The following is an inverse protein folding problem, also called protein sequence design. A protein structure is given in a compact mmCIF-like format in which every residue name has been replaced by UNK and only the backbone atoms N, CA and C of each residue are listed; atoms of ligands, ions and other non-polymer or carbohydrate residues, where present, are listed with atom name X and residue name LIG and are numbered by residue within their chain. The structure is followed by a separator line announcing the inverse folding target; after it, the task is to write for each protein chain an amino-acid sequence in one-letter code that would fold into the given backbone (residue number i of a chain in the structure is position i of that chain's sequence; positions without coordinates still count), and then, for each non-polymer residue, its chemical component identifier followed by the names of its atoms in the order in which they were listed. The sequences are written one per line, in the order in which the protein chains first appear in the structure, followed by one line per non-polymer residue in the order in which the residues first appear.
data_IF_011037256668
#
_entry.id   IF_011037256668
#
_cell.length_a   1.000
_cell.length_b   1.000
_cell.length_c   1.000
_cell.angle_alpha   90.00
_cell.angle_beta   90.00
_cell.angle_gamma   90.00
#
_symmetry.space_group_name_H-M   'P 1'
#
loop_
_entity.id
_entity.type
_entity.pdbx_description
1 polymer ?
#
# COMPACT_ATOMS: atom_id res chain seq x y z
N UNK A 1 -55.34 -16.32 35.15
CA UNK A 1 -53.57 -16.26 33.82
C UNK A 1 -53.16 -17.04 34.38
N UNK A 2 -52.52 -17.53 33.56
CA UNK A 2 -51.43 -18.59 33.31
C UNK A 2 -49.94 -17.56 34.04
N UNK A 3 -49.81 -18.41 35.14
CA UNK A 3 -48.06 -18.00 35.98
C UNK A 3 -47.19 -17.42 35.21
N UNK A 4 -46.98 -18.27 34.15
CA UNK A 4 -45.71 -17.95 33.22
C UNK A 4 -45.89 -16.68 32.29
N UNK A 5 -47.57 -16.12 32.19
CA UNK A 5 -47.76 -14.62 31.39
C UNK A 5 -46.99 -13.36 32.24
N UNK A 6 -47.55 -13.67 33.69
CA UNK A 6 -47.68 -12.46 34.55
C UNK A 6 -45.59 -12.76 34.87
N UNK A 7 -44.83 -13.69 34.82
CA UNK A 7 -43.63 -13.47 35.12
C UNK A 7 -42.84 -12.92 33.59
N UNK A 8 -43.70 -13.96 32.55
CA UNK A 8 -42.63 -12.97 31.05
C UNK A 8 -43.19 -11.44 30.90
N UNK A 9 -44.50 -11.28 31.24
CA UNK A 9 -44.54 -9.72 31.07
C UNK A 9 -43.75 -8.87 32.29
N UNK A 10 -43.27 -8.97 33.11
CA UNK A 10 -42.55 -8.71 34.42
C UNK A 10 -41.13 -8.49 33.36
N UNK A 11 -40.70 -9.33 32.85
CA UNK A 11 -39.26 -9.85 32.80
C UNK A 11 -39.61 -8.54 31.16
N UNK A 12 -40.86 -8.60 30.33
CA UNK A 12 -40.65 -8.30 29.15
C UNK A 12 -40.42 -6.72 29.36
N UNK A 13 -41.24 -5.74 30.38
CA UNK A 13 -41.20 -4.72 30.76
C UNK A 13 -39.83 -4.15 31.50
N UNK A 14 -39.25 -5.00 31.95
CA UNK A 14 -37.53 -4.75 32.24
C UNK A 14 -36.55 -4.35 31.25
N UNK A 15 -37.40 -4.87 29.30
CA UNK A 15 -36.47 -4.03 28.35
C UNK A 15 -35.83 -5.93 28.26
N UNK A 16 -36.34 -7.31 28.70
CA UNK A 16 -35.80 -8.50 28.21
C UNK A 16 -36.31 -8.77 26.54
N UNK A 17 -35.98 -9.28 25.60
CA UNK A 17 -36.18 -9.43 24.31
C UNK A 17 -36.93 -10.68 24.29
N UNK A 18 -37.61 -11.18 23.29
CA UNK A 18 -38.22 -12.64 23.31
C UNK A 18 -37.03 -14.02 23.25
N UNK A 19 -36.40 -13.36 22.66
CA UNK A 19 -35.27 -14.22 22.81
C UNK A 19 -34.60 -15.01 24.29
N UNK A 20 -34.77 -13.65 25.08
CA UNK A 20 -34.48 -13.56 26.66
C UNK A 20 -35.32 -14.42 27.48
N UNK A 21 -36.36 -14.05 27.39
CA UNK A 21 -37.97 -14.53 27.77
C UNK A 21 -38.18 -15.99 27.76
N UNK A 22 -37.90 -16.75 26.22
CA UNK A 22 -38.27 -17.85 25.62
C UNK A 22 -37.05 -18.41 26.41
N UNK A 23 -35.63 -18.10 26.69
CA UNK A 23 -34.81 -18.94 27.28
C UNK A 23 -35.01 -19.26 28.85
N UNK A 24 -35.36 -18.22 29.27
CA UNK A 24 -36.03 -18.47 30.64
C UNK A 24 -36.76 -18.55 31.65
N UNK A 25 -37.47 -18.77 30.67
CA UNK A 25 -39.23 -19.58 30.98
C UNK A 25 -39.40 -21.04 30.02
N UNK A 26 -38.46 -20.76 29.29
CA UNK A 26 -38.99 -22.22 28.24
C UNK A 26 -40.25 -22.35 27.44
N UNK A 27 -40.72 -20.66 26.78
CA UNK A 27 -41.86 -19.99 26.05
C UNK A 27 -41.58 -20.14 24.98
N UNK A 28 -42.63 -21.01 24.33
CA UNK A 28 -42.07 -20.93 22.29
C UNK A 28 -42.31 -18.86 22.54
N UNK A 29 -41.84 -18.49 21.56
CA UNK A 29 -41.31 -16.85 20.86
C UNK A 29 -42.77 -16.41 20.41
N UNK A 30 -43.79 -17.70 19.51
CA UNK A 30 -44.70 -17.22 18.96
C UNK A 30 -45.58 -17.01 20.01
N UNK A 31 -45.60 -17.64 21.22
CA UNK A 31 -46.69 -17.39 22.27
C UNK A 31 -46.50 -16.22 22.80
N UNK A 32 -44.88 -15.60 23.22
CA UNK A 32 -44.68 -14.67 23.60
C UNK A 32 -44.68 -13.27 22.83
N UNK A 33 -45.05 -13.32 21.38
CA UNK A 33 -45.65 -12.51 19.88
C UNK A 33 -46.56 -12.55 20.43
N UNK A 34 -47.92 -13.45 20.42
CA UNK A 34 -49.12 -13.35 20.66
C UNK A 34 -49.66 -12.71 21.81
N UNK A 35 -48.99 -12.68 22.88
CA UNK A 35 -49.15 -12.25 24.19
C UNK A 35 -48.57 -10.75 24.41
N UNK A 36 -47.65 -10.32 23.67
CA UNK A 36 -47.40 -9.09 24.08
C UNK A 36 -47.19 -8.25 22.68
N UNK A 37 -47.98 -8.55 21.81
CA UNK A 37 -48.45 -8.04 20.63
C UNK A 37 -49.05 -6.54 20.84
N UNK A 38 -49.15 -5.54 20.64
CA UNK A 38 -49.22 -4.04 20.74
C UNK A 38 -48.83 -3.36 22.34
N UNK A 39 -47.66 -4.07 22.73
CA UNK A 39 -47.20 -4.01 24.36
C UNK A 39 -46.47 -2.56 24.13
N UNK A 40 -47.00 -1.91 24.97
CA UNK A 40 -46.16 -0.29 24.64
C UNK A 40 -44.87 -0.85 25.78
N UNK A 41 -43.72 -0.61 25.21
CA UNK A 41 -42.12 -0.62 26.18
C UNK A 41 -42.26 0.64 26.53
N UNK A 42 -41.45 1.30 27.90
CA UNK A 42 -40.95 2.12 28.18
C UNK A 42 -39.47 2.70 27.32
N UNK A 43 -39.38 3.78 27.02
CA UNK A 43 -37.73 4.46 26.24
C UNK A 43 -36.32 3.61 27.27
N UNK A 44 -36.50 3.10 28.20
CA UNK A 44 -35.74 2.51 29.00
C UNK A 44 -35.41 0.98 28.38
N UNK A 45 -36.67 0.51 28.93
CA UNK A 45 -36.65 -0.79 27.88
C UNK A 45 -36.32 -1.15 26.62
N UNK A 46 -36.67 -0.17 25.77
CA UNK A 46 -36.69 -0.55 24.15
C UNK A 46 -34.90 0.01 23.85
N UNK A 47 -34.42 0.87 24.53
CA UNK A 47 -32.60 1.39 24.87
C UNK A 47 -32.20 0.29 24.67
N UNK A 48 -32.63 -0.51 26.18
CA UNK A 48 -31.48 -1.45 26.81
C UNK A 48 -31.88 -2.76 25.35
N UNK A 49 -33.07 -3.62 25.04
CA UNK A 49 -32.78 -4.38 23.93
C UNK A 49 -31.95 -3.72 22.59
N UNK A 50 -32.40 -2.30 22.21
CA UNK A 50 -31.49 -2.07 21.15
C UNK A 50 -29.97 -2.38 21.34
N UNK A 51 -29.38 -1.50 22.63
CA UNK A 51 -27.96 -1.83 22.97
C UNK A 51 -27.39 -3.40 23.00
N UNK A 52 -28.28 -3.99 23.66
CA UNK A 52 -27.73 -5.73 23.14
C UNK A 52 -27.81 -6.03 22.20
N UNK A 53 -28.64 -6.00 21.27
CA UNK A 53 -28.93 -6.21 19.73
C UNK A 53 -27.41 -5.17 18.84
N UNK A 54 -27.19 -4.15 19.20
CA UNK A 54 -26.32 -3.35 18.73
C UNK A 54 -25.00 -4.22 19.15
N UNK A 55 -24.71 -4.69 20.20
CA UNK A 55 -23.43 -5.43 21.10
C UNK A 55 -23.01 -6.61 20.76
N UNK A 56 -24.15 -7.50 20.36
CA UNK A 56 -23.98 -8.26 19.80
C UNK A 56 -24.26 -8.59 18.14
N UNK A 57 -24.48 -7.72 17.32
CA UNK A 57 -24.34 -7.58 16.04
C UNK A 57 -23.18 -6.84 15.56
N UNK A 58 -22.65 -5.88 16.58
CA UNK A 58 -21.27 -5.44 16.35
C UNK A 58 -19.64 -6.45 16.43
N UNK A 59 -19.84 -7.01 17.55
CA UNK A 59 -19.08 -8.16 17.92
C UNK A 59 -18.91 -9.17 16.91
N UNK A 60 -20.33 -9.60 16.53
CA UNK A 60 -20.48 -10.57 15.28
C UNK A 60 -19.61 -9.96 13.85
N UNK A 61 -19.84 -8.78 13.37
CA UNK A 61 -19.28 -7.89 12.78
C UNK A 61 -17.79 -7.82 12.73
N UNK A 62 -17.28 -7.67 13.90
CA UNK A 62 -15.55 -7.48 14.65
C UNK A 62 -14.90 -9.06 14.47
N UNK A 63 -15.63 -10.35 14.90
CA UNK A 63 -15.38 -11.04 14.26
C UNK A 63 -15.49 -11.59 13.24
N UNK A 64 -16.16 -11.47 12.28
CA UNK A 64 -16.42 -11.76 11.02
C UNK A 64 -15.10 -10.90 9.81
N UNK A 65 -14.73 -9.78 10.12
CA UNK A 65 -13.83 -8.65 9.69
C UNK A 65 -12.59 -9.51 9.98
N UNK A 66 -12.40 -9.93 11.18
CA UNK A 66 -11.25 -10.16 11.47
C UNK A 66 -10.65 -11.72 10.87
N UNK A 67 -11.52 -12.51 10.60
CA UNK A 67 -11.61 -13.88 10.16
C UNK A 67 -11.71 -13.38 8.93
N UNK A 68 -12.13 -12.73 7.90
CA UNK A 68 -11.73 -11.93 6.93
C UNK A 68 -10.71 -11.70 6.21
N UNK A 69 -10.25 -11.04 6.86
CA UNK A 69 -8.77 -10.23 6.80
C UNK A 69 -7.64 -11.09 6.90
N UNK A 70 -7.96 -12.35 8.12
CA UNK A 70 -7.18 -13.28 8.23
C UNK A 70 -6.83 -14.25 6.63
N UNK A 71 -7.90 -14.34 6.49
CA UNK A 71 -8.37 -15.60 5.02
C UNK A 71 -7.75 -14.76 4.01
N UNK A 72 -7.94 -13.60 3.86
CA UNK A 72 -7.21 -12.62 2.74
C UNK A 72 -5.90 -12.20 3.04
N UNK A 73 -5.36 -12.01 4.16
CA UNK A 73 -4.20 -12.24 4.07
C UNK A 73 -3.10 -14.01 3.45
N UNK A 74 -3.52 -14.79 4.30
CA UNK A 74 -3.41 -15.86 4.02
C UNK A 74 -3.49 -16.39 2.17
N UNK A 75 -4.56 -15.56 1.42
CA UNK A 75 -5.28 -15.86 0.45
C UNK A 75 -3.93 -14.93 -0.45
N UNK A 76 -3.74 -13.56 -0.59
CA UNK A 76 -2.61 -12.79 -1.06
C UNK A 76 -1.54 -13.30 -0.82
N UNK A 77 -1.11 -14.04 0.18
CA UNK A 77 0.68 -14.50 0.38
C UNK A 77 0.34 -15.94 -0.63
N UNK A 78 -0.18 -16.75 -0.55
CA UNK A 78 -0.17 -17.62 -1.30
C UNK A 78 -0.18 -17.66 -2.66
N UNK A 79 -0.92 -16.51 -3.55
CA UNK A 79 -0.86 -15.78 -4.61
C UNK A 79 0.18 -15.52 -5.05
N UNK A 80 0.79 -14.64 -4.08
CA UNK A 80 2.05 -14.24 -4.37
C UNK A 80 3.27 -15.32 -4.53
N UNK A 81 3.27 -15.56 -3.73
CA UNK A 81 4.38 -17.20 -3.67
C UNK A 81 4.22 -17.57 -5.19
N UNK A 82 2.96 -18.17 -5.65
CA UNK A 82 2.40 -18.98 -6.76
C UNK A 82 3.04 -18.00 -8.13
N UNK A 83 2.45 -16.76 -7.91
CA UNK A 83 3.09 -15.75 -9.46
C UNK A 83 4.59 -15.51 -9.07
N UNK A 84 5.21 -15.61 -8.11
CA UNK A 84 6.39 -15.40 -7.93
C UNK A 84 7.38 -16.08 -8.86
N UNK A 85 6.86 -17.41 -9.04
CA UNK A 85 7.56 -18.75 -9.36
C UNK A 85 7.28 -18.99 -10.99
N UNK A 86 6.27 -18.15 -11.46
CA UNK A 86 6.03 -17.70 -12.92
C UNK A 86 7.46 -17.07 -13.49
N UNK A 87 8.28 -15.97 -12.97
CA UNK A 87 8.88 -15.17 -13.55
C UNK A 87 10.48 -16.10 -12.77
N UNK A 88 10.82 -17.03 -13.95
CA UNK A 88 12.30 -17.24 -14.05
C UNK A 88 13.13 -16.59 -14.38
N UNK A 89 14.12 -16.87 -15.08
CA UNK A 89 15.60 -16.72 -15.75
C UNK A 89 14.98 -15.49 -16.49
N UNK A 90 15.39 -14.01 -16.40
CA UNK A 90 15.37 -12.81 -17.28
C UNK A 90 16.11 -13.25 -18.58
N UNK A 91 15.93 -12.93 -19.56
CA UNK A 91 16.84 -12.58 -20.85
C UNK A 91 17.67 -10.87 -21.00
N UNK A 92 18.23 -10.68 -21.71
CA UNK A 92 18.40 -9.31 -22.03
C UNK A 92 17.73 -8.96 -22.46
N UNK A 93 16.88 -9.50 -23.15
CA UNK A 93 15.29 -8.40 -24.23
C UNK A 93 14.69 -8.26 -22.92
N UNK A 94 14.08 -8.74 -21.83
CA UNK A 94 13.60 -8.68 -20.54
C UNK A 94 13.62 -7.58 -20.21
N UNK A 95 14.96 -7.47 -19.87
CA UNK A 95 15.97 -6.45 -18.87
C UNK A 95 15.62 -5.07 -19.50
N UNK A 96 15.60 -5.66 -20.98
CA UNK A 96 16.14 -4.23 -22.04
C UNK A 96 14.20 -3.45 -22.40
N UNK A 97 13.27 -4.42 -22.15
CA UNK A 97 12.11 -3.74 -21.93
C UNK A 97 11.52 -3.59 -20.96
N UNK A 98 11.60 -3.96 -19.94
CA UNK A 98 11.48 -3.59 -18.53
C UNK A 98 12.25 -2.11 -17.94
N UNK A 99 13.44 -2.13 -18.29
CA UNK A 99 14.15 -1.58 -17.86
C UNK A 99 13.61 0.02 -18.92
N UNK A 100 13.69 0.06 -19.81
CA UNK A 100 13.11 1.30 -21.01
C UNK A 100 11.96 1.45 -20.53
N UNK A 101 11.03 0.74 -20.07
CA UNK A 101 9.51 0.83 -19.69
C UNK A 101 9.74 2.02 -18.25
N UNK A 102 10.38 1.34 -17.39
CA UNK A 102 10.38 2.08 -15.85
C UNK A 102 10.85 3.00 -16.17
N UNK A 103 12.11 3.49 -17.29
CA UNK A 103 12.41 4.95 -17.41
C UNK A 103 11.99 5.25 -17.98
N UNK A 104 11.01 5.16 -18.98
CA UNK A 104 9.75 5.46 -19.70
C UNK A 104 8.74 6.62 -18.49
N UNK A 105 8.20 5.26 -17.48
CA UNK A 105 7.85 5.73 -16.35
C UNK A 105 7.77 6.82 -15.74
N UNK A 106 9.02 6.24 -15.08
CA UNK A 106 9.89 7.18 -13.69
C UNK A 106 11.18 8.07 -14.28
N UNK A 107 11.39 8.30 -15.33
CA UNK A 107 12.98 8.34 -15.78
C UNK A 107 12.31 10.18 -15.75
N UNK A 108 13.82 10.81 -15.84
CA UNK A 108 12.73 11.95 -16.21
C UNK A 108 14.26 12.41 -17.45
N UNK A 109 12.63 12.79 -18.66
CA UNK A 109 12.53 13.10 -19.72
C UNK A 109 12.38 14.59 -19.97
N UNK A 110 12.38 15.31 -19.09
CA UNK A 110 12.11 16.64 -19.79
C UNK A 110 13.56 17.39 -20.18
N UNK A 111 13.64 18.50 -21.00
CA UNK A 111 14.93 19.32 -20.66
C UNK A 111 14.98 20.13 -19.41
N UNK A 112 16.62 20.33 -19.19
CA UNK A 112 16.73 20.89 -17.96
C UNK A 112 16.32 22.40 -18.70
N UNK A 113 15.69 23.56 -18.61
CA UNK A 113 16.32 25.05 -18.11
C UNK A 113 16.88 25.44 -17.23
N UNK A 114 17.54 26.14 -17.52
CA UNK A 114 18.35 27.19 -16.68
C UNK A 114 18.38 28.64 -17.28
N UNK A 115 17.98 29.76 -16.39
CA UNK A 115 18.28 30.85 -17.10
C UNK A 115 17.45 30.84 -18.29
N UNK A 116 16.46 30.58 -18.29
CA UNK A 116 15.38 30.65 -19.69
C UNK A 116 16.14 29.55 -20.80
N UNK A 117 17.24 29.30 -20.88
CA UNK A 117 17.93 28.53 -21.96
C UNK A 117 17.66 26.90 -21.81
N UNK A 118 17.36 26.52 -22.33
CA UNK A 118 17.55 24.75 -22.34
C UNK A 118 18.60 24.15 -22.57
N UNK A 119 19.19 23.48 -22.15
CA UNK A 119 20.65 22.70 -21.43
C UNK A 119 20.76 21.48 -22.72
N UNK A 120 21.53 21.59 -23.58
CA UNK A 120 21.82 20.41 -24.34
C UNK A 120 22.28 19.03 -23.68
N UNK A 121 22.75 19.62 -22.28
CA UNK A 121 23.16 18.33 -21.12
C UNK A 121 22.29 17.48 -20.73
N UNK A 122 21.66 16.59 -20.98
CA UNK A 122 21.19 15.46 -20.43
C UNK A 122 21.48 14.30 -19.48
N UNK A 123 21.00 14.13 -18.46
CA UNK A 123 21.67 12.90 -17.54
C UNK A 123 19.92 11.65 -17.47
N UNK A 124 20.89 10.87 -17.41
CA UNK A 124 19.72 9.82 -17.77
C UNK A 124 19.70 9.44 -16.23
N UNK A 125 18.38 10.04 -15.61
CA UNK A 125 18.12 9.76 -14.34
C UNK A 125 16.71 8.95 -14.20
N UNK A 126 16.50 8.08 -12.75
CA UNK A 126 15.61 7.45 -12.38
C UNK A 126 15.14 7.97 -10.85
N UNK A 127 14.48 8.03 -10.19
CA UNK A 127 14.61 8.28 -8.68
C UNK A 127 13.31 7.73 -8.30
N UNK A 128 13.25 6.74 -7.05
CA UNK A 128 12.41 5.81 -6.61
C UNK A 128 12.39 5.55 -5.06
N UNK A 129 11.49 4.85 -4.16
CA UNK A 129 11.81 3.94 -2.46
C UNK A 129 12.02 2.80 -3.27
N UNK A 130 11.67 1.80 -4.29
CA UNK A 130 11.57 0.52 -3.98
C UNK A 130 13.09 -0.22 -4.29
N UNK A 131 13.26 -0.59 -3.51
CA UNK A 131 14.64 -1.04 -3.54
C UNK A 131 14.57 -2.25 -4.72
N UNK A 132 13.47 -2.92 -5.37
CA UNK A 132 13.65 -4.20 -6.52
C UNK A 132 14.01 -3.22 -7.64
N UNK A 133 12.93 -2.18 -7.63
CA UNK A 133 12.72 -1.07 -8.96
C UNK A 133 14.57 -0.78 -9.40
N UNK A 134 15.08 -0.54 -8.40
CA UNK A 134 16.49 0.21 -8.67
C UNK A 134 17.05 -0.41 -8.97
N UNK A 135 16.96 -1.88 -8.03
CA UNK A 135 18.15 -3.15 -8.86
C UNK A 135 17.50 -3.50 -10.30
N UNK A 136 16.88 -3.65 -10.59
CA UNK A 136 16.52 -3.53 -12.10
C UNK A 136 16.73 -2.86 -12.76
N UNK A 137 16.28 -1.20 -12.50
CA UNK A 137 16.64 -0.10 -13.32
C UNK A 137 18.72 -0.17 -13.31
N UNK A 138 19.15 -0.86 -12.44
CA UNK A 138 20.61 -0.75 -12.21
C UNK A 138 21.54 -1.89 -13.23
N UNK A 139 20.43 -2.88 -13.60
CA UNK A 139 20.84 -3.85 -14.21
C UNK A 139 20.54 -3.73 -15.92
N UNK A 140 19.68 -2.74 -16.09
CA UNK A 140 19.32 -2.19 -16.95
C UNK A 140 20.22 -1.18 -17.66
N UNK A 141 21.12 -0.88 -16.51
CA UNK A 141 22.05 0.05 -16.92
C UNK A 141 23.76 -0.37 -17.11
N UNK A 142 23.23 -1.07 -16.70
CA UNK A 142 24.73 -2.25 -16.42
C UNK A 142 24.96 -3.38 -17.81
N UNK A 143 24.02 -3.92 -18.11
CA UNK A 143 23.77 -5.41 -18.75
C UNK A 143 23.17 -4.62 -20.26
N UNK A 144 22.66 -4.00 -20.70
CA UNK A 144 21.83 -3.60 -21.91
C UNK A 144 22.66 -1.96 -21.76
N UNK A 145 22.42 -1.44 -21.42
CA UNK A 145 23.21 0.22 -21.66
C UNK A 145 24.37 0.26 -21.53
N UNK A 146 25.34 -0.73 -21.18
CA UNK A 146 26.80 -1.00 -20.70
C UNK A 146 27.69 0.11 -20.24
N UNK A 147 26.47 1.15 -18.82
CA UNK A 147 27.30 2.11 -18.15
C UNK A 147 28.12 1.39 -17.16
N UNK A 148 29.39 1.94 -17.54
CA UNK A 148 30.75 1.48 -16.40
C UNK A 148 30.25 2.11 -15.06
N UNK A 149 30.65 1.41 -14.12
CA UNK A 149 29.90 1.38 -12.58
C UNK A 149 30.69 2.79 -11.95
N UNK A 150 31.76 3.29 -12.40
CA UNK A 150 32.19 4.68 -12.10
C UNK A 150 31.24 6.17 -12.83
N UNK A 151 30.82 5.74 -13.70
CA UNK A 151 29.56 6.67 -14.42
C UNK A 151 28.03 6.45 -13.83
N UNK A 152 28.11 5.88 -12.97
CA UNK A 152 26.48 5.48 -12.03
C UNK A 152 26.90 6.29 -10.86
N UNK A 153 26.17 7.01 -10.24
CA UNK A 153 25.78 7.79 -8.87
C UNK A 153 24.53 8.11 -8.19
N UNK A 154 24.66 8.04 -7.10
CA UNK A 154 23.38 7.87 -6.24
C UNK A 154 23.02 8.96 -6.15
N UNK A 155 21.91 9.52 -5.33
CA UNK A 155 21.36 10.67 -4.43
C UNK A 155 20.20 10.61 -3.49
N UNK A 156 20.66 10.45 -2.53
CA UNK A 156 19.89 9.58 -1.30
C UNK A 156 19.03 10.96 -0.75
N UNK A 157 17.65 10.65 -0.60
CA UNK A 157 17.11 11.89 -0.20
C UNK A 157 16.70 11.67 1.47
N UNK A 158 16.98 12.11 2.43
CA UNK A 158 16.55 12.01 3.61
C UNK A 158 16.10 12.86 4.36
N UNK A 159 14.90 12.68 5.47
CA UNK A 159 14.31 13.17 5.85
C UNK A 159 14.78 13.05 7.36
N UNK A 160 13.92 13.97 8.05
CA UNK A 160 14.34 14.90 9.39
C UNK A 160 14.56 13.60 10.60
N UNK A 161 13.80 12.62 9.91
CA UNK A 161 13.68 11.37 11.33
C UNK A 161 14.65 10.58 10.79
N UNK A 162 15.29 10.64 9.50
CA UNK A 162 15.99 9.22 9.43
C UNK A 162 17.35 9.34 9.60
N UNK A 163 17.87 8.35 9.79
CA UNK A 163 19.65 8.31 10.08
C UNK A 163 20.23 8.09 8.81
N UNK A 164 20.90 9.11 8.55
CA UNK A 164 21.46 9.39 7.05
C UNK A 164 22.38 7.93 6.98
N UNK A 165 23.39 7.97 7.30
CA UNK A 165 24.63 6.82 6.97
C UNK A 165 23.35 5.28 7.31
N UNK A 166 22.56 5.31 8.14
CA UNK A 166 21.78 3.82 7.83
C UNK A 166 21.44 3.81 6.57
N UNK A 167 20.65 4.95 5.93
CA UNK A 167 19.85 4.84 4.67
C UNK A 167 21.53 4.87 3.70
N UNK A 168 22.42 5.76 3.26
CA UNK A 168 23.31 5.21 2.74
C UNK A 168 24.24 4.42 2.87
N UNK A 169 24.08 3.12 3.74
CA UNK A 169 24.49 1.66 4.00
C UNK A 169 23.68 1.14 3.17
N UNK A 170 22.16 1.19 3.85
CA UNK A 170 21.24 -0.07 2.59
C UNK A 170 21.16 0.50 1.26
N UNK A 171 21.37 1.57 0.85
CA UNK A 171 21.43 1.71 -0.61
C UNK A 171 22.55 1.72 -1.22
N UNK A 172 23.94 1.19 -0.86
CA UNK A 172 25.18 1.21 -0.85
C UNK A 172 24.88 -0.39 -1.14
N UNK A 173 24.14 -0.95 0.24
CA UNK A 173 24.06 -2.85 -0.12
C UNK A 173 23.14 -2.95 -1.16
N UNK A 174 22.02 -2.30 -1.68
CA UNK A 174 20.68 -2.46 -2.51
C UNK A 174 21.27 -2.83 -3.57
N UNK A 175 22.20 -1.13 -4.25
CA UNK A 175 22.85 -0.78 -5.42
C UNK A 175 24.23 -1.29 -5.86
N UNK A 176 24.76 -1.43 -4.84
CA UNK A 176 26.02 -2.02 -4.83
C UNK A 176 27.13 -0.79 -5.65
N UNK A 177 26.64 0.48 -5.33
CA UNK A 177 27.33 1.53 -6.06
C UNK A 177 28.39 2.14 -4.87
N UNK A 178 29.60 2.17 -5.09
CA UNK A 178 30.54 2.71 -4.37
C UNK A 178 29.63 3.96 -3.25
N UNK A 179 30.42 4.13 -1.65
CA UNK A 179 29.68 4.69 -0.78
C UNK A 179 30.22 6.18 -1.23
N UNK A 180 31.09 6.27 -2.13
CA UNK A 180 32.15 7.75 -2.31
C UNK A 180 31.13 8.05 -3.30
N UNK A 181 30.34 7.40 -3.95
CA UNK A 181 29.15 8.03 -5.43
C UNK A 181 28.11 8.02 -4.67
N UNK A 182 27.95 7.66 -3.36
CA UNK A 182 26.24 8.24 -2.83
C UNK A 182 26.30 9.18 -2.15
N UNK A 183 25.81 10.13 -2.59
CA UNK A 183 25.73 11.53 -1.94
C UNK A 183 23.80 11.83 -1.24
N UNK A 184 23.81 11.93 -0.04
CA UNK A 184 22.72 12.65 0.40
C UNK A 184 22.01 14.05 0.43
N UNK A 185 20.95 14.12 -0.36
CA UNK A 185 20.02 15.29 0.23
C UNK A 185 19.23 15.35 1.24
N UNK A 186 19.25 15.92 2.10
CA UNK A 186 18.03 16.84 3.64
C UNK A 186 17.02 17.11 2.49
N UNK A 187 15.98 16.41 2.67
CA UNK A 187 14.78 16.87 1.81
C UNK A 187 13.38 17.64 3.13
N UNK A 188 13.39 19.10 2.77
CA UNK A 188 12.51 19.55 4.40
C UNK A 188 11.19 18.82 4.09
N UNK A 189 10.26 18.79 5.13
CA UNK A 189 8.93 18.17 5.24
C UNK A 189 7.86 19.36 4.29
N UNK A 190 7.63 18.94 3.45
CA UNK A 190 6.78 19.93 2.70
C UNK A 190 5.47 20.28 2.92
N UNK A 191 5.38 21.60 3.31
CA UNK A 191 4.77 22.36 4.00
C UNK A 191 3.06 21.84 3.34
N UNK A 192 2.94 21.80 2.36
CA UNK A 192 1.39 21.30 1.63
C UNK A 192 1.18 19.72 2.13
N UNK A 193 2.41 19.27 2.53
CA UNK A 193 1.76 17.37 3.11
C UNK A 193 1.12 17.80 4.58
N UNK A 194 0.72 19.09 5.31
CA UNK A 194 0.43 19.44 6.59
C UNK A 194 0.65 18.50 7.76
N UNK A 195 2.28 17.64 7.78
CA UNK A 195 2.57 16.77 8.64
C UNK A 195 1.22 15.64 9.21
N UNK A 196 0.23 15.69 8.33
CA UNK A 196 -0.44 14.30 8.05
C UNK A 196 -0.28 12.92 8.13
N UNK A 197 0.94 13.07 6.78
CA UNK A 197 1.45 11.72 6.45
C UNK A 197 2.16 10.98 7.52
N UNK A 198 2.09 9.67 7.63
CA UNK A 198 2.67 8.71 8.36
C UNK A 198 4.23 8.73 8.06
N UNK A 199 5.04 8.82 9.29
CA UNK A 199 6.58 9.30 9.26
C UNK A 199 6.63 7.74 8.38
N UNK A 200 6.60 6.90 8.60
CA UNK A 200 6.93 5.24 7.93
C UNK A 200 6.73 5.65 7.30
N UNK A 201 6.13 6.17 5.55
CA UNK A 201 6.27 6.03 4.68
C UNK A 201 7.19 5.53 3.20
N UNK A 202 8.25 6.16 3.78
CA UNK A 202 9.13 5.88 3.03
C UNK A 202 11.00 5.31 4.38
N UNK A 203 10.49 4.54 4.72
CA UNK A 203 11.30 3.79 5.77
C UNK A 203 13.26 4.07 5.46
N UNK A 204 13.41 3.69 3.96
CA UNK A 204 14.20 3.86 3.62
C UNK A 204 14.50 5.51 2.61
N UNK A 205 13.86 6.48 2.63
CA UNK A 205 13.74 7.63 1.69
C UNK A 205 13.17 7.12 0.33
N UNK A 206 13.86 8.32 -0.65
CA UNK A 206 14.32 7.47 -1.63
C UNK A 206 15.31 7.71 -2.60
N UNK A 207 16.33 7.30 -3.64
CA UNK A 207 17.10 7.05 -4.85
C UNK A 207 17.16 7.63 -5.71
N UNK A 208 18.04 8.22 -6.32
CA UNK A 208 17.96 9.21 -7.60
C UNK A 208 19.01 8.65 -8.00
N UNK A 209 18.90 7.76 -9.25
CA UNK A 209 20.24 6.99 -9.92
C UNK A 209 20.64 7.50 -11.13
N UNK A 210 21.54 8.17 -11.12
CA UNK A 210 22.16 9.01 -12.45
C UNK A 210 23.37 8.79 -12.90
N UNK A 211 22.86 8.67 -14.32
CA UNK A 211 24.14 8.67 -15.42
C UNK A 211 24.61 9.32 -16.07
N UNK A 212 25.74 10.33 -16.23
CA UNK A 212 26.02 11.61 -16.97
C UNK A 212 26.38 11.24 -17.95
N UNK A 213 25.39 11.08 -19.07
CA UNK A 213 25.49 11.05 -20.95
C UNK A 213 24.56 11.34 -21.46
N UNK A 214 24.72 12.64 -22.22
CA UNK A 214 23.47 12.98 -23.00
C UNK A 214 23.26 11.87 -24.41
N UNK A 215 24.48 11.32 -24.96
CA UNK A 215 24.37 9.84 -25.75
C UNK A 215 23.23 8.98 -25.24
N UNK A 216 23.94 8.42 -24.17
CA UNK A 216 22.30 7.52 -24.21
C UNK A 216 21.30 7.83 -23.42
N UNK A 217 20.76 9.16 -22.75
CA UNK A 217 19.64 10.14 -22.74
C UNK A 217 19.21 9.96 -23.96
N UNK A 218 19.53 9.98 -25.06
CA UNK A 218 19.38 10.67 -26.38
C UNK A 218 18.57 8.99 -26.90
N UNK A 219 19.52 8.38 -27.06
CA UNK A 219 19.76 6.98 -27.43
C UNK A 219 18.24 6.31 -26.69
N UNK A 220 17.85 6.50 -25.44
CA UNK A 220 17.04 5.81 -24.58
C UNK A 220 15.61 6.35 -24.93
N UNK A 221 15.52 7.72 -25.44
CA UNK A 221 14.53 8.32 -25.40
C UNK A 221 14.13 8.03 -27.54
N UNK A 222 15.03 7.25 -28.50
CA UNK A 222 15.07 6.94 -29.46
C UNK A 222 14.11 5.26 -29.17
N UNK A 223 14.50 4.66 -28.78
CA UNK A 223 14.13 3.31 -28.32
C UNK A 223 12.52 4.03 -27.70
N UNK A 224 12.33 4.85 -26.85
CA UNK A 224 11.35 4.88 -26.50
C UNK A 224 9.88 5.43 -27.38
N UNK A 225 10.43 6.39 -28.08
CA UNK A 225 10.13 6.76 -29.78
C UNK A 225 9.39 5.34 -30.65
N UNK A 226 10.54 4.00 -30.38
CA UNK A 226 10.91 3.05 -31.75
C UNK A 226 9.69 2.05 -30.82
N UNK A 227 9.47 2.30 -29.54
CA UNK A 227 8.34 1.28 -28.47
C UNK A 227 6.76 1.72 -28.61
N UNK A 228 6.86 3.11 -28.83
CA UNK A 228 5.76 4.04 -28.85
C UNK A 228 4.69 4.09 -30.28
N UNK A 229 5.66 3.52 -31.38
CA UNK A 229 4.77 3.90 -32.64
C UNK A 229 5.02 2.32 -33.36
N UNK A 230 5.69 1.90 -32.19
CA UNK A 230 5.12 -0.01 -32.76
C UNK A 230 4.18 -0.58 -32.92
N UNK A 231 3.37 -0.66 -34.36
CA UNK A 231 1.86 -1.14 -34.59
C UNK A 231 2.41 -3.28 -33.68
N UNK A 232 1.22 -3.38 -33.07
CA UNK A 232 0.93 -4.98 -33.06
C UNK A 232 1.15 -5.66 -34.41
N UNK A 233 1.68 -6.97 -34.47
CA UNK A 233 1.66 -7.77 -35.48
C UNK A 233 0.62 -8.73 -35.61
#
# INVERSE_FOLDING_TARGET
MRIDRNEALKLRLQGRSYNEISRLLDIPKSTLSCWFTGLELSKTAQERIKERVNKTSIAALIKRNHAQTYIAQKNASRIRIEAKKEILNLTKRDIFMVGLSLYWAEGYKRPKIINGKVKTYHPVTLSNSDPGLVKIYLKFLREVCEVLEENITGEVRVYNHHNKNYLLNFWNEITKIDITRLKSIDNGESISSKRVRPYNILPYGTIQIRVNSTKLYHKIMGWIEGLSNSSTR
#
